data_IF_126303245813
#
_entry.id   IF_126303245813
#
_cell.length_a   1.000
_cell.length_b   1.000
_cell.length_c   1.000
_cell.angle_alpha   90.00
_cell.angle_beta   90.00
_cell.angle_gamma   90.00
#
_symmetry.space_group_name_H-M   'P 1'
#
loop_
_entity.id
_entity.type
_entity.pdbx_description
1 polymer ?
#
# COMPACT_ATOMS: atom_id res chain seq x y z
N UNK A 1 23.64 -6.77 -4.17
CA UNK A 1 22.89 -5.94 -3.54
C UNK A 1 21.37 -6.55 -2.97
N UNK A 2 20.48 -7.18 -2.06
CA UNK A 2 19.07 -7.51 -2.07
C UNK A 2 18.33 -6.22 -2.06
N UNK A 3 16.95 -6.23 -2.52
CA UNK A 3 16.06 -4.95 -2.25
C UNK A 3 15.80 -4.66 -1.09
N UNK A 4 16.41 -5.43 -0.01
CA UNK A 4 16.48 -4.60 1.35
C UNK A 4 17.38 -4.16 2.08
N UNK A 5 18.67 -4.55 1.27
CA UNK A 5 19.92 -4.09 1.74
C UNK A 5 20.16 -2.66 1.42
N UNK A 6 19.68 -2.00 0.33
CA UNK A 6 20.05 -0.43 0.38
C UNK A 6 19.04 0.67 1.16
N UNK A 7 17.95 0.05 1.39
CA UNK A 7 17.08 1.14 2.37
C UNK A 7 18.36 0.81 4.35
N UNK A 8 18.79 0.02 3.82
CA UNK A 8 19.16 -0.33 5.70
C UNK A 8 20.49 0.34 5.24
N UNK A 9 21.85 0.19 4.58
CA UNK A 9 22.80 0.96 4.25
C UNK A 9 22.85 2.11 4.65
N UNK A 10 21.73 2.90 3.67
CA UNK A 10 21.38 4.30 3.38
C UNK A 10 21.12 4.86 5.55
N UNK A 11 20.34 4.25 6.42
CA UNK A 11 20.26 4.64 7.22
C UNK A 11 21.37 4.74 7.91
N UNK A 12 22.04 3.16 7.77
CA UNK A 12 23.51 3.59 8.33
C UNK A 12 24.60 4.48 7.61
N UNK A 13 24.62 4.98 7.28
CA UNK A 13 25.70 5.88 6.45
C UNK A 13 24.99 7.24 6.78
N UNK A 14 23.57 7.46 6.74
CA UNK A 14 22.32 8.88 7.36
C UNK A 14 23.03 8.93 9.45
N UNK A 15 23.07 7.68 9.68
CA UNK A 15 23.38 7.77 10.79
C UNK A 15 25.63 8.31 11.15
N UNK A 16 26.00 8.06 10.07
CA UNK A 16 26.99 8.12 10.63
C UNK A 16 27.74 9.43 10.14
N UNK A 17 26.52 10.62 9.38
CA UNK A 17 26.72 11.85 9.10
C UNK A 17 27.58 11.90 7.48
N UNK A 18 27.48 11.09 6.98
CA UNK A 18 28.08 10.92 5.74
C UNK A 18 26.80 11.29 5.22
N UNK A 19 27.30 11.86 3.48
CA UNK A 19 26.00 13.25 2.39
C UNK A 19 25.74 11.85 1.50
N UNK A 20 24.63 12.08 0.73
CA UNK A 20 23.85 11.15 -0.24
C UNK A 20 24.81 11.04 -1.15
N UNK A 21 25.78 11.93 -1.82
CA UNK A 21 26.56 11.59 -2.99
C UNK A 21 27.90 10.45 -2.31
N UNK A 22 28.80 10.68 -1.30
CA UNK A 22 29.37 9.91 -0.37
C UNK A 22 28.70 8.79 -0.48
N UNK A 23 27.80 8.40 0.20
CA UNK A 23 27.33 7.17 -0.29
C UNK A 23 27.00 6.33 -1.39
N UNK A 24 26.34 7.19 -2.16
CA UNK A 24 26.04 6.57 -3.40
C UNK A 24 27.59 6.40 -4.49
N UNK A 25 28.42 6.71 -3.79
CA UNK A 25 30.35 6.48 -4.52
C UNK A 25 30.67 5.23 -3.62
N UNK A 26 30.57 5.28 -2.12
CA UNK A 26 31.11 4.27 -1.52
C UNK A 26 30.10 2.53 -1.85
N UNK A 27 28.98 2.62 -2.09
CA UNK A 27 28.18 1.94 -2.17
C UNK A 27 28.56 1.14 -4.00
N UNK A 28 28.58 2.63 -4.64
CA UNK A 28 29.18 1.99 -6.17
C UNK A 28 30.24 1.36 -5.94
N UNK A 29 31.71 1.62 -5.15
CA UNK A 29 32.67 0.81 -5.02
C UNK A 29 32.49 -0.31 -4.38
N UNK A 30 31.35 -0.75 -3.73
CA UNK A 30 31.77 -1.87 -2.50
C UNK A 30 30.71 -2.85 -3.58
N UNK A 31 29.88 -2.42 -4.14
CA UNK A 31 28.88 -3.34 -4.85
C UNK A 31 29.05 -3.63 -6.22
N UNK A 32 29.80 -2.50 -6.99
CA UNK A 32 29.89 -2.21 -8.67
C UNK A 32 29.74 -1.17 -9.36
N UNK A 33 30.21 -0.51 -10.54
CA UNK A 33 29.58 0.60 -10.77
C UNK A 33 28.23 0.65 -10.84
N UNK A 34 27.52 1.40 -10.88
CA UNK A 34 26.00 1.31 -11.56
C UNK A 34 24.72 0.75 -10.48
N UNK A 35 25.35 0.12 -9.69
CA UNK A 35 24.68 -0.78 -8.46
C UNK A 35 23.65 0.29 -7.57
N UNK A 36 24.05 1.76 -7.83
CA UNK A 36 22.93 2.55 -7.18
C UNK A 36 23.24 3.87 -7.85
N UNK A 37 22.48 5.04 -8.02
CA UNK A 37 22.19 5.87 -8.41
C UNK A 37 22.10 7.22 -7.39
N UNK A 38 22.80 8.31 -7.53
CA UNK A 38 22.94 9.26 -6.45
C UNK A 38 21.32 9.74 -6.62
N UNK A 39 20.78 9.74 -7.29
CA UNK A 39 19.33 10.08 -7.29
C UNK A 39 18.35 9.91 -6.45
N UNK A 40 18.54 8.05 -6.35
CA UNK A 40 18.07 6.86 -5.54
C UNK A 40 18.73 7.45 -4.28
N UNK A 41 20.03 7.40 -4.11
CA UNK A 41 20.36 7.66 -2.44
C UNK A 41 19.82 9.03 -2.05
N UNK A 42 19.59 9.75 -2.57
CA UNK A 42 18.90 11.71 -2.30
C UNK A 42 17.98 11.31 -1.52
N UNK A 43 16.87 10.41 -2.35
CA UNK A 43 15.39 9.99 -2.31
C UNK A 43 15.19 9.37 -0.60
N UNK A 44 16.38 8.19 -0.70
CA UNK A 44 16.56 7.72 0.55
C UNK A 44 16.49 8.48 1.47
N UNK A 45 17.20 9.43 1.62
CA UNK A 45 18.16 10.42 2.69
C UNK A 45 16.69 11.02 2.89
N UNK A 46 16.21 11.97 1.95
CA UNK A 46 14.67 12.62 1.77
C UNK A 46 13.84 11.87 2.77
N UNK A 47 13.72 10.43 2.27
CA UNK A 47 12.56 9.83 3.38
C UNK A 47 12.77 9.56 4.70
N UNK A 48 14.50 9.34 5.05
CA UNK A 48 14.81 8.96 6.32
C UNK A 48 14.72 10.64 6.99
N UNK A 49 15.22 11.49 6.64
CA UNK A 49 14.66 12.91 7.67
C UNK A 49 12.78 12.87 7.56
N UNK A 50 11.92 12.68 7.08
CA UNK A 50 10.64 12.84 7.09
C UNK A 50 10.40 11.68 8.12
N UNK A 51 11.10 10.91 8.56
CA UNK A 51 11.30 10.06 9.70
C UNK A 51 9.97 8.44 9.19
N UNK A 52 10.37 9.03 7.98
CA UNK A 52 9.68 7.25 6.96
C UNK A 52 10.67 6.45 6.67
N UNK A 53 10.60 5.48 7.81
CA UNK A 53 12.23 4.52 8.18
C UNK A 53 11.74 3.24 7.48
N UNK A 54 10.27 3.01 6.72
CA UNK A 54 10.17 2.21 5.93
C UNK A 54 10.73 1.63 5.05
N UNK A 55 11.96 0.53 5.72
CA UNK A 55 13.26 -0.50 4.74
C UNK A 55 11.78 -1.55 3.88
N UNK A 56 10.36 -1.48 3.28
CA UNK A 56 10.31 -2.07 3.05
C UNK A 56 10.02 -1.41 1.50
N UNK A 57 10.40 -2.12 0.62
CA UNK A 57 9.87 -1.79 -0.70
C UNK A 57 8.33 -1.62 -0.99
N UNK A 58 7.65 -0.43 -0.82
CA UNK A 58 6.83 -0.14 -1.75
C UNK A 58 6.85 -0.17 -3.25
N UNK A 59 6.70 -1.22 -3.59
CA UNK A 59 6.43 -1.57 -4.84
C UNK A 59 5.54 -0.39 -5.27
N UNK A 60 5.89 0.11 -6.13
CA UNK A 60 5.35 1.78 -6.52
C UNK A 60 4.00 1.55 -6.13
N UNK A 61 3.86 2.98 -5.33
CA UNK A 61 2.46 3.71 -5.52
C UNK A 61 1.45 3.06 -4.63
N UNK A 62 1.46 2.39 -3.48
CA UNK A 62 0.49 2.09 -2.36
C UNK A 62 0.81 3.32 -1.65
N UNK A 63 -0.32 4.63 -3.03
CA UNK A 63 -0.79 5.41 -1.97
C UNK A 63 -1.56 5.34 -0.57
N UNK A 64 -0.55 5.23 0.75
CA UNK A 64 -1.64 4.86 1.92
C UNK A 64 -2.76 6.04 2.61
N UNK A 65 -3.48 6.20 1.25
CA UNK A 65 -4.88 6.16 1.62
C UNK A 65 -5.49 5.22 2.17
N UNK A 66 -5.01 4.92 3.45
CA UNK A 66 -5.48 3.99 4.52
C UNK A 66 -6.63 4.07 4.39
N UNK A 67 -7.73 3.66 3.27
CA UNK A 67 -8.90 2.91 3.16
C UNK A 67 -9.41 2.05 4.60
N UNK A 68 -9.37 2.96 6.23
CA UNK A 68 -9.39 2.04 7.02
C UNK A 68 -10.17 0.80 6.63
N UNK A 69 -10.10 -0.36 6.98
CA UNK A 69 -10.45 -1.76 7.09
C UNK A 69 -11.81 -1.77 7.87
N UNK A 70 -11.95 -1.44 9.12
CA UNK A 70 -12.77 -1.36 10.03
C UNK A 70 -14.05 -0.15 9.00
N UNK A 71 -13.91 0.76 8.30
CA UNK A 71 -14.50 1.78 8.23
C UNK A 71 -15.25 1.29 6.84
N UNK A 72 -14.48 0.54 6.13
CA UNK A 72 -15.18 -0.68 4.89
C UNK A 72 -15.85 -1.63 5.40
N UNK A 73 -15.70 -2.65 6.71
CA UNK A 73 -16.06 -3.16 7.10
C UNK A 73 -17.70 -2.75 7.60
N UNK A 74 -17.68 -1.43 8.50
CA UNK A 74 -18.81 -1.02 8.96
C UNK A 74 -19.88 -0.60 7.62
N UNK A 75 -19.38 0.00 6.69
CA UNK A 75 -20.62 0.19 5.30
C UNK A 75 -20.66 -1.27 5.00
N UNK A 76 -20.05 -2.01 4.62
CA UNK A 76 -20.18 -3.31 4.20
C UNK A 76 -21.40 -3.97 5.56
N UNK A 77 -20.83 -4.17 6.20
CA UNK A 77 -22.12 -4.93 7.21
C UNK A 77 -23.65 -4.15 7.54
N UNK A 78 -23.59 -2.67 7.20
CA UNK A 78 -24.73 -1.86 7.44
C UNK A 78 -25.48 -2.30 6.14
N UNK A 79 -24.88 -2.31 4.92
CA UNK A 79 -25.42 -2.51 3.46
C UNK A 79 -25.35 -3.50 2.60
N UNK A 80 -25.54 -4.64 3.00
CA UNK A 80 -24.86 -5.97 2.46
C UNK A 80 -25.36 -5.81 1.08
N UNK A 81 -26.31 -5.37 1.01
CA UNK A 81 -26.36 -5.98 -0.85
C UNK A 81 -25.88 -4.27 -1.96
N UNK A 82 -25.11 -3.58 -1.36
CA UNK A 82 -24.66 -1.93 -1.98
C UNK A 82 -23.46 -2.72 -3.21
N UNK A 83 -23.60 -2.00 -4.05
CA UNK A 83 -22.73 -2.77 -4.97
C UNK A 83 -21.16 -1.31 -4.75
N UNK A 84 -19.98 -1.88 -5.67
CA UNK A 84 -18.89 -2.02 -5.21
C UNK A 84 -18.76 -0.23 -6.01
N UNK A 85 -19.92 0.02 -7.15
CA UNK A 85 -19.31 1.43 -7.61
C UNK A 85 -20.38 2.56 -6.67
N UNK A 86 -20.94 2.16 -5.72
CA UNK A 86 -21.96 2.75 -4.57
C UNK A 86 -21.19 3.05 -3.45
N UNK A 87 -20.47 1.94 -2.98
CA UNK A 87 -19.01 1.93 -2.09
C UNK A 87 -18.24 2.82 -2.38
N UNK A 88 -17.47 3.13 -3.62
CA UNK A 88 -16.65 3.47 -4.46
C UNK A 88 -17.27 5.27 -4.28
N UNK A 89 -18.22 5.37 -4.06
CA UNK A 89 -18.99 6.73 -4.62
C UNK A 89 -18.84 7.36 -3.08
N UNK A 90 -19.99 6.82 -2.46
CA UNK A 90 -19.33 6.92 -0.61
C UNK A 90 -18.40 7.13 0.08
N UNK A 91 -17.31 6.22 0.04
CA UNK A 91 -15.96 6.24 0.64
C UNK A 91 -15.10 7.46 0.05
N UNK A 92 -15.31 7.99 -1.57
CA UNK A 92 -14.42 8.66 -2.02
C UNK A 92 -13.17 8.14 -2.58
N UNK A 93 -13.29 6.62 -2.52
CA UNK A 93 -12.02 5.75 -3.28
C UNK A 93 -12.21 4.79 -4.57
N UNK A 94 -11.52 5.05 -5.32
CA UNK A 94 -11.27 4.28 -6.35
C UNK A 94 -11.96 2.84 -6.33
N UNK A 95 -12.66 2.32 -7.29
CA UNK A 95 -13.27 0.89 -7.50
C UNK A 95 -12.65 0.24 -7.06
N UNK A 96 -11.32 0.26 -7.53
CA UNK A 96 -9.75 -1.25 -7.81
C UNK A 96 -9.74 -1.05 -6.21
N UNK A 97 -9.44 0.07 -5.42
CA UNK A 97 -8.96 0.17 -3.73
C UNK A 97 -10.04 -0.51 -3.20
N UNK A 98 -11.38 -0.41 -3.40
CA UNK A 98 -12.75 -1.33 -2.59
C UNK A 98 -12.86 -2.88 -3.12
N UNK A 99 -12.46 -3.03 -4.48
CA UNK A 99 -12.45 -4.24 -4.34
C UNK A 99 -11.25 -5.14 -3.33
N UNK A 100 -10.05 -4.90 -3.64
CA UNK A 100 -8.35 -4.46 -3.36
C UNK A 100 -8.86 -4.90 -1.51
N UNK A 101 -9.44 -4.28 -1.04
CA UNK A 101 -9.82 -4.08 0.99
C UNK A 101 -11.13 -5.05 0.98
N UNK A 102 -12.04 -5.19 -0.05
CA UNK A 102 -13.33 -6.57 0.28
C UNK A 102 -12.65 -7.55 0.16
N UNK A 103 -11.20 -7.97 -0.64
CA UNK A 103 -10.77 -9.38 -0.56
C UNK A 103 -9.72 -9.26 0.72
N UNK A 104 -9.38 -8.49 0.98
CA UNK A 104 -8.68 -8.26 2.35
C UNK A 104 -8.78 -8.83 3.79
N UNK A 105 -10.52 -8.67 3.83
CA UNK A 105 -11.32 -8.34 4.45
C UNK A 105 -12.16 -10.22 4.39
N UNK A 106 -11.91 -10.70 3.40
CA UNK A 106 -12.86 -11.85 3.05
C UNK A 106 -14.08 -11.76 2.82
N UNK A 107 -14.43 -10.40 2.25
CA UNK A 107 -16.01 -10.53 2.06
C UNK A 107 -15.79 -10.45 0.67
N UNK A 108 -16.98 -11.67 0.20
CA UNK A 108 -17.40 -12.01 -1.01
C UNK A 108 -18.65 -11.80 -1.73
N UNK A 109 -18.90 -11.35 -2.68
CA UNK A 109 -20.72 -11.67 -3.26
C UNK A 109 -21.15 -12.43 -2.92
N UNK A 110 -22.46 -13.01 -2.45
CA UNK A 110 -23.25 -14.11 -2.62
C UNK A 110 -24.53 -13.48 -3.26
N UNK A 111 -24.79 -14.40 -3.71
CA UNK A 111 -26.14 -13.88 -4.29
C UNK A 111 -27.19 -14.26 -3.39
N UNK A 112 -28.53 -13.63 -3.09
CA UNK A 112 -29.21 -13.85 -2.24
C UNK A 112 -30.14 -15.17 -2.48
N UNK A 113 -30.42 -15.86 -1.68
CA UNK A 113 -31.53 -17.36 -1.82
C UNK A 113 -32.82 -16.75 -2.28
N UNK A 114 -32.83 -17.54 -3.55
CA UNK A 114 -34.73 -17.48 -3.66
C UNK A 114 -35.03 -18.05 -2.75
N UNK A 115 -36.33 -17.49 -2.47
CA UNK A 115 -37.28 -18.16 -1.67
C UNK A 115 -38.72 -18.26 -2.58
N UNK A 116 -39.05 -19.09 -2.58
CA UNK A 116 -40.96 -19.60 -3.33
C UNK A 116 -41.50 -18.54 -2.49
N UNK A 117 -42.43 -17.31 -3.00
CA UNK A 117 -43.48 -17.09 -2.73
C UNK A 117 -44.61 -17.93 -2.72
N UNK A 118 -45.30 -18.03 -2.00
CA UNK A 118 -46.55 -18.58 -1.28
C UNK A 118 -47.69 -17.84 -1.80
N UNK A 119 -47.88 -17.83 -2.87
CA UNK A 119 -49.17 -16.95 -3.34
C UNK A 119 -50.69 -17.90 -2.57
N UNK A 120 -50.87 -16.80 -1.58
CA UNK A 120 -52.47 -17.51 -0.96
C UNK A 120 -53.48 -17.21 -2.14
N UNK A 121 -54.33 -18.75 -2.62
CA UNK A 121 -55.33 -19.39 -2.88
C UNK A 121 -56.54 -17.99 -2.29
N UNK A 122 -57.08 -17.27 -3.05
CA UNK A 122 -58.41 -16.59 -2.48
C UNK A 122 -59.52 -17.17 -3.00
#
# INVERSE_FOLDING_TARGET
MTKKDLPLLCLHEFKLGSNASQTATNLNRTWGEGSTSDRTIRKWFQNVRSGDEGLEDEGGRVCSCSLDNEQLKVVVEQHSGQSVREMSQELGVGISKVLYNLQKIDKVKKLDKWVPHELKEN
#
